data_IF_585099750819
#
_entry.id   IF_585099750819
#
_cell.length_a   1.000
_cell.length_b   1.000
_cell.length_c   1.000
_cell.angle_alpha   90.00
_cell.angle_beta   90.00
_cell.angle_gamma   90.00
#
_symmetry.space_group_name_H-M   'P 1'
#
loop_
_entity.id
_entity.type
_entity.pdbx_description
1 polymer ?
#
# COMPACT_ATOMS: atom_id res chain seq x y z
N UNK A 1 -39.79 24.23 10.01
CA UNK A 1 -38.48 24.00 10.90
C UNK A 1 -37.58 22.49 10.42
N UNK A 2 -37.26 22.12 8.78
CA UNK A 2 -37.26 20.97 8.50
C UNK A 2 -35.66 20.69 8.11
N UNK A 3 -34.71 21.25 8.88
CA UNK A 3 -33.27 21.20 8.34
C UNK A 3 -32.93 20.52 9.58
N UNK A 4 -33.07 19.16 9.60
CA UNK A 4 -32.45 18.09 11.15
C UNK A 4 -32.78 16.72 10.45
N UNK A 5 -31.67 16.33 9.91
CA UNK A 5 -31.04 14.86 9.68
C UNK A 5 -31.29 14.21 8.59
N UNK A 6 -30.00 15.06 7.94
CA UNK A 6 -29.53 13.88 6.84
C UNK A 6 -27.80 13.65 7.09
N UNK A 7 -27.45 13.57 8.46
CA UNK A 7 -25.79 13.48 8.96
C UNK A 7 -25.56 11.91 8.99
N UNK A 8 -26.67 11.52 9.72
CA UNK A 8 -27.00 10.14 10.66
C UNK A 8 -27.01 8.46 10.01
N UNK A 9 -27.15 8.81 7.85
CA UNK A 9 -26.90 8.01 7.43
C UNK A 9 -25.53 7.17 7.29
N UNK A 10 -24.74 8.35 6.93
CA UNK A 10 -23.22 8.22 6.50
C UNK A 10 -22.55 6.94 7.79
N UNK A 11 -22.53 7.31 8.85
CA UNK A 11 -22.04 7.10 9.98
C UNK A 11 -22.75 5.15 10.17
N UNK A 12 -23.63 4.56 9.89
CA UNK A 12 -24.23 3.52 9.87
C UNK A 12 -23.56 2.54 9.01
N UNK A 13 -22.72 3.01 7.67
CA UNK A 13 -22.72 2.23 6.66
C UNK A 13 -21.55 1.19 7.05
N UNK A 14 -20.54 1.67 7.76
CA UNK A 14 -19.07 0.64 8.64
C UNK A 14 -20.13 -0.19 9.56
N UNK A 15 -20.69 0.50 10.41
CA UNK A 15 -20.82 -0.66 10.89
C UNK A 15 -22.30 -1.58 10.88
N UNK A 16 -22.89 -1.56 10.00
CA UNK A 16 -23.84 -2.49 8.79
C UNK A 16 -22.74 -3.30 8.25
N UNK A 17 -21.67 -2.55 7.40
CA UNK A 17 -21.19 -4.01 7.15
C UNK A 17 -20.17 -4.75 7.68
N UNK A 18 -19.94 -4.36 8.45
CA UNK A 18 -19.26 -5.02 9.41
C UNK A 18 -20.12 -6.40 10.13
N UNK A 19 -21.67 -6.08 9.95
CA UNK A 19 -22.22 -7.46 10.29
C UNK A 19 -22.20 -8.28 8.95
N UNK A 20 -22.29 -7.78 7.96
CA UNK A 20 -22.00 -8.29 6.74
C UNK A 20 -20.69 -9.01 6.14
N UNK A 21 -19.32 -8.75 7.03
CA UNK A 21 -17.95 -9.33 6.89
C UNK A 21 -18.06 -10.82 6.30
N UNK A 22 -18.64 -11.55 7.08
CA UNK A 22 -18.76 -13.12 6.74
C UNK A 22 -19.51 -13.45 5.10
N UNK A 23 -20.57 -13.12 5.01
CA UNK A 23 -21.34 -13.18 3.93
C UNK A 23 -20.89 -12.46 2.87
N UNK A 24 -20.07 -11.57 2.83
CA UNK A 24 -19.23 -10.69 1.70
C UNK A 24 -17.96 -11.29 1.37
N UNK A 25 -17.31 -11.96 2.55
CA UNK A 25 -16.03 -12.75 2.13
C UNK A 25 -16.19 -13.94 1.28
N UNK A 26 -17.52 -14.51 1.33
CA UNK A 26 -17.65 -15.89 -0.09
C UNK A 26 -18.31 -15.10 -0.77
N UNK A 27 -18.95 -13.97 -0.86
CA UNK A 27 -18.49 -13.46 -2.62
C UNK A 27 -17.92 -12.10 -2.97
N UNK A 28 -16.07 -12.39 -3.11
CA UNK A 28 -15.23 -11.40 -2.81
C UNK A 28 -15.70 -10.35 -4.42
N UNK A 29 -16.04 -11.21 -5.24
CA UNK A 29 -16.17 -10.00 -6.73
C UNK A 29 -16.82 -9.10 -6.54
N UNK A 30 -18.31 -9.43 -5.77
CA UNK A 30 -19.56 -8.64 -5.17
C UNK A 30 -18.86 -7.58 -4.48
N UNK A 31 -18.09 -8.52 -3.43
CA UNK A 31 -17.83 -7.03 -2.31
C UNK A 31 -16.85 -6.10 -2.92
N UNK A 32 -15.91 -6.66 -3.73
CA UNK A 32 -14.51 -5.53 -4.43
C UNK A 32 -15.72 -4.55 -5.00
N UNK A 33 -17.04 -4.97 -6.13
CA UNK A 33 -17.43 -4.12 -6.91
C UNK A 33 -18.33 -3.60 -5.96
N UNK A 34 -19.09 -3.70 -5.24
CA UNK A 34 -19.81 -3.20 -3.99
C UNK A 34 -18.63 -1.38 -3.66
N UNK A 35 -17.83 -2.42 -2.85
CA UNK A 35 -16.50 -0.83 -2.68
C UNK A 35 -16.05 0.11 -3.54
N UNK A 36 -15.93 -0.83 -4.76
CA UNK A 36 -15.24 -0.02 -6.10
C UNK A 36 -16.25 1.22 -6.44
N UNK A 37 -17.48 0.70 -6.51
CA UNK A 37 -18.55 1.63 -6.87
C UNK A 37 -19.22 2.77 -6.32
N UNK A 38 -18.71 2.81 -4.79
CA UNK A 38 -18.57 3.57 -3.82
C UNK A 38 -17.45 4.75 -4.11
N UNK A 39 -16.11 3.93 -4.36
CA UNK A 39 -14.88 4.88 -4.86
C UNK A 39 -15.19 6.02 -5.86
N UNK A 40 -16.37 5.63 -6.76
CA UNK A 40 -16.51 6.78 -7.96
C UNK A 40 -17.00 8.05 -7.45
N UNK A 41 -17.81 7.96 -6.43
CA UNK A 41 -18.73 9.29 -5.65
C UNK A 41 -16.87 9.98 -5.45
N UNK A 42 -17.23 11.36 -5.89
CA UNK A 42 -15.98 12.58 -5.37
C UNK A 42 -15.54 13.00 -3.87
N UNK A 43 -15.49 11.79 -3.25
CA UNK A 43 -14.75 11.98 -1.89
C UNK A 43 -13.85 11.30 -1.65
N UNK A 44 -12.59 12.38 -1.14
CA UNK A 44 -11.32 11.57 -1.02
C UNK A 44 -11.19 10.77 0.36
N UNK A 45 -12.34 11.40 1.19
CA UNK A 45 -12.54 10.33 2.34
C UNK A 45 -12.89 9.02 2.47
N UNK A 46 -13.84 9.10 1.39
CA UNK A 46 -14.31 7.36 0.81
C UNK A 46 -13.28 6.42 0.24
N UNK A 47 -12.24 7.10 -0.64
CA UNK A 47 -11.68 6.55 -0.95
C UNK A 47 -10.67 5.33 0.14
N UNK A 48 -10.58 6.10 1.65
CA UNK A 48 -9.57 5.66 3.05
C UNK A 48 -10.92 4.73 3.48
N UNK A 49 -11.56 5.11 3.38
CA UNK A 49 -13.15 4.02 4.03
C UNK A 49 -13.46 2.96 3.37
N UNK A 50 -13.62 2.98 2.14
CA UNK A 50 -13.81 1.54 1.46
C UNK A 50 -13.09 0.61 1.32
N UNK A 51 -11.46 0.91 1.14
CA UNK A 51 -10.51 0.42 1.07
C UNK A 51 -10.12 -0.13 2.54
N UNK A 52 -10.53 0.50 3.50
CA UNK A 52 -10.37 0.16 4.80
C UNK A 52 -11.48 -1.32 5.04
N UNK A 53 -12.82 -1.00 4.34
CA UNK A 53 -13.78 -2.26 4.60
C UNK A 53 -13.09 -3.49 3.85
N UNK A 54 -12.41 -3.38 2.73
CA UNK A 54 -12.40 -4.83 2.07
C UNK A 54 -10.94 -5.53 3.79
N UNK A 55 -10.20 -4.08 4.39
CA UNK A 55 -9.55 -5.16 4.76
C UNK A 55 -10.18 -5.61 6.38
N UNK A 56 -11.61 -5.19 6.50
CA UNK A 56 -12.07 -5.52 7.92
C UNK A 56 -13.00 -6.99 6.82
N UNK A 57 -13.42 -6.99 6.31
CA UNK A 57 -14.35 -7.86 4.99
C UNK A 57 -13.16 -9.01 4.72
N UNK A 58 -12.03 -8.46 4.19
CA UNK A 58 -10.43 -9.46 4.38
C UNK A 58 -9.22 -9.26 5.37
N UNK A 59 -9.51 -10.04 6.20
CA UNK A 59 -8.87 -9.30 7.29
C UNK A 59 -7.08 -10.03 7.24
N UNK A 60 -7.53 -11.06 6.38
CA UNK A 60 -6.18 -11.93 5.60
C UNK A 60 -6.46 -11.80 3.93
N UNK A 61 -5.39 -11.70 3.76
CA UNK A 61 -5.31 -11.56 2.06
C UNK A 61 -5.95 -12.85 1.26
N UNK A 62 -7.01 -13.03 0.82
CA UNK A 62 -7.58 -14.12 0.31
C UNK A 62 -7.51 -13.66 -1.26
N UNK A 63 -6.51 -15.56 -1.90
CA UNK A 63 -6.72 -15.46 -3.76
C UNK A 63 -7.82 -14.87 -4.19
N UNK A 64 -9.53 -14.79 -4.00
CA UNK A 64 -10.05 -14.70 -4.45
C UNK A 64 -9.98 -13.09 -4.41
N UNK A 65 -9.86 -12.08 -3.58
CA UNK A 65 -9.77 -10.59 -3.42
C UNK A 65 -8.27 -10.44 -4.34
N UNK A 66 -7.42 -11.34 -4.26
CA UNK A 66 -5.94 -10.89 -4.95
C UNK A 66 -6.65 -10.93 -6.59
N UNK A 67 -7.74 -11.91 -7.06
CA UNK A 67 -7.95 -11.97 -8.48
C UNK A 67 -9.10 -11.28 -8.96
N UNK A 68 -9.63 -10.48 -8.14
CA UNK A 68 -10.53 -9.38 -8.26
C UNK A 68 -10.04 -7.63 -8.61
N UNK A 69 -8.61 -7.66 -7.74
CA UNK A 69 -7.87 -6.82 -7.73
C UNK A 69 -6.84 -6.62 -8.83
N UNK A 70 -6.17 -8.24 -9.49
CA UNK A 70 -5.71 -7.91 -10.94
C UNK A 70 -6.59 -7.99 -12.02
N UNK A 71 -7.58 -8.66 -12.00
CA UNK A 71 -8.77 -8.48 -12.68
C UNK A 71 -9.30 -6.23 -13.25
N UNK A 72 -9.17 -5.67 -11.64
CA UNK A 72 -9.40 -4.47 -12.19
C UNK A 72 -7.66 -3.68 -12.66
N UNK A 73 -6.91 -3.88 -12.24
CA UNK A 73 -5.14 -3.69 -12.83
C UNK A 73 -5.29 -4.05 -14.55
N UNK A 74 -5.68 -5.20 -15.15
CA UNK A 74 -6.02 -5.35 -16.53
C UNK A 74 -6.76 -4.58 -17.12
N UNK A 75 -8.03 -4.40 -16.70
CA UNK A 75 -8.74 -3.84 -16.82
C UNK A 75 -8.28 -1.90 -17.32
N UNK A 76 -7.51 -1.64 -16.53
CA UNK A 76 -6.31 -0.35 -16.37
C UNK A 76 -7.81 0.67 -16.20
N UNK A 77 -7.10 1.90 -16.50
CA UNK A 77 -8.27 2.83 -16.41
C UNK A 77 -7.62 4.02 -14.82
N UNK A 78 -6.76 4.97 -14.78
CA UNK A 78 -6.77 5.52 -13.48
C UNK A 78 -7.30 5.72 -12.27
N UNK A 79 -8.71 5.72 -12.54
CA UNK A 79 -9.70 4.97 -11.31
C UNK A 79 -9.47 3.68 -10.70
N UNK A 80 -9.52 2.77 -11.46
CA UNK A 80 -9.21 1.54 -10.91
C UNK A 80 -7.70 1.05 -10.36
N UNK A 81 -6.85 1.81 -11.31
CA UNK A 81 -5.64 1.82 -10.66
C UNK A 81 -5.36 2.52 -9.05
N UNK A 82 -5.51 3.85 -8.87
CA UNK A 82 -5.88 4.61 -7.58
C UNK A 82 -6.75 3.81 -6.66
N UNK A 83 -7.99 2.92 -7.18
CA UNK A 83 -8.54 2.02 -6.20
C UNK A 83 -7.80 1.06 -5.64
N UNK A 84 -6.91 0.17 -6.60
CA UNK A 84 -6.33 -1.06 -5.91
C UNK A 84 -5.18 -0.47 -5.13
N UNK A 85 -4.59 0.72 -5.47
CA UNK A 85 -3.72 1.27 -4.87
C UNK A 85 -3.77 1.28 -3.44
N UNK A 86 -5.23 2.23 -3.09
CA UNK A 86 -5.73 2.35 -1.75
C UNK A 86 -6.00 1.41 -1.23
N UNK A 87 -6.22 0.30 -1.78
CA UNK A 87 -6.69 -0.92 -1.02
C UNK A 87 -5.08 -1.68 -0.48
N UNK A 88 -4.51 -1.74 -1.52
CA UNK A 88 -3.08 -2.37 -1.27
C UNK A 88 -1.94 -1.39 0.23
N UNK A 89 -2.73 -0.31 0.18
CA UNK A 89 -2.11 0.41 1.15
C UNK A 89 -2.51 0.15 2.73
N UNK A 90 -3.40 -0.86 2.76
CA UNK A 90 -3.95 -1.39 3.94
C UNK A 90 -3.18 -2.43 4.02
N UNK A 91 -3.01 -3.23 3.14
CA UNK A 91 -1.90 -4.34 3.32
C UNK A 91 -0.64 -3.95 3.31
N UNK A 92 -0.11 -2.74 3.07
CA UNK A 92 1.17 -2.55 3.92
C UNK A 92 2.55 -3.84 3.99
N UNK A 93 3.59 -3.80 4.03
CA UNK A 93 4.69 -4.44 4.26
C UNK A 93 3.84 -5.98 4.03
N UNK A 94 3.12 -6.67 3.67
CA UNK A 94 2.64 -8.17 3.09
C UNK A 94 3.78 -8.15 1.79
N UNK A 95 3.99 -9.94 1.59
CA UNK A 95 4.59 -10.14 0.55
C UNK A 95 3.56 -10.55 -0.61
N UNK A 96 2.28 -10.97 -0.15
CA UNK A 96 1.71 -10.53 -1.83
C UNK A 96 1.03 -9.45 -2.30
N UNK A 97 0.95 -8.21 -1.88
CA UNK A 97 1.05 -6.72 -2.29
C UNK A 97 1.62 -6.81 -3.91
N UNK A 98 3.41 -8.10 -3.68
CA UNK A 98 3.76 -7.74 -4.63
C UNK A 98 3.27 -8.47 -6.16
N UNK A 99 2.97 -9.11 -6.07
CA UNK A 99 2.02 -9.55 -7.22
C UNK A 99 1.13 -8.58 -8.34
N UNK A 100 0.28 -8.15 -7.16
CA UNK A 100 -0.25 -6.80 -7.68
C UNK A 100 0.16 -5.59 -8.15
N UNK A 101 1.80 -5.40 -7.62
CA UNK A 101 2.49 -3.78 -7.77
C UNK A 101 3.39 -4.32 -8.74
N UNK A 102 3.23 -5.53 -9.09
CA UNK A 102 4.40 -5.93 -11.00
C UNK A 102 3.39 -6.24 -11.61
N UNK A 103 2.06 -6.51 -11.49
CA UNK A 103 1.04 -5.79 -12.32
C UNK A 103 0.68 -4.48 -13.07
N UNK A 104 0.85 -3.78 -11.66
CA UNK A 104 0.96 -2.03 -11.82
C UNK A 104 1.55 -1.46 -12.89
N UNK A 105 2.82 -2.15 -12.20
CA UNK A 105 4.39 -1.95 -13.03
C UNK A 105 4.37 -2.22 -14.72
N UNK A 106 3.77 -3.24 -14.45
CA UNK A 106 3.77 -3.76 -16.33
C UNK A 106 2.63 -2.92 -17.08
N UNK A 107 1.73 -2.50 -16.53
CA UNK A 107 0.76 -2.05 -16.86
C UNK A 107 0.93 -0.28 -17.30
N UNK A 108 1.85 0.23 -16.57
CA UNK A 108 1.58 1.77 -16.58
C UNK A 108 2.73 2.16 -17.10
N UNK A 109 3.44 3.73 -17.54
CA UNK A 109 4.37 3.85 -18.57
C UNK A 109 5.62 4.43 -17.33
N UNK A 110 6.76 4.11 -17.57
CA UNK A 110 7.81 4.35 -16.94
C UNK A 110 7.67 5.67 -16.15
N UNK A 111 7.24 6.45 -16.43
CA UNK A 111 6.97 7.86 -15.90
C UNK A 111 6.02 8.74 -15.46
N UNK A 112 4.88 6.92 -15.33
CA UNK A 112 3.55 7.50 -14.52
C UNK A 112 3.85 7.56 -12.86
N UNK A 113 3.16 8.34 -12.36
CA UNK A 113 3.14 8.68 -10.82
C UNK A 113 2.48 7.19 -10.22
N UNK A 114 1.81 6.71 -10.71
CA UNK A 114 1.44 5.31 -9.87
C UNK A 114 2.09 4.34 -10.07
N UNK A 115 3.75 4.36 -10.49
CA UNK A 115 5.01 3.68 -10.06
C UNK A 115 5.80 4.62 -8.38
N UNK A 116 5.39 5.50 -8.07
CA UNK A 116 5.59 6.19 -7.31
C UNK A 116 4.74 5.71 -5.91
N UNK A 117 3.50 5.71 -6.01
CA UNK A 117 2.91 4.96 -5.20
C UNK A 117 3.04 3.46 -5.15
N UNK A 118 3.00 3.17 -6.14
CA UNK A 118 3.84 1.28 -5.66
C UNK A 118 5.08 1.51 -5.12
N UNK A 119 5.78 2.31 -5.34
CA UNK A 119 7.06 2.35 -4.30
C UNK A 119 6.57 2.88 -2.87
N UNK A 120 5.58 3.51 -2.49
CA UNK A 120 5.30 4.32 -1.63
C UNK A 120 4.16 2.23 -0.54
N UNK A 121 3.75 2.02 -1.22
CA UNK A 121 3.34 0.84 -0.53
C UNK A 121 3.76 -0.25 -0.55
N UNK A 122 5.16 -0.09 -1.25
CA UNK A 122 6.15 -1.31 -0.80
C UNK A 122 7.11 -0.84 0.66
N UNK A 123 7.23 0.30 0.76
CA UNK A 123 8.24 0.98 1.43
C UNK A 123 7.82 1.10 2.96
N UNK A 124 6.67 -0.37 3.23
CA UNK A 124 6.02 -0.37 4.94
C UNK A 124 7.43 -0.97 5.60
N UNK A 125 8.06 -0.40 6.61
CA UNK A 125 9.16 -0.79 7.19
C UNK A 125 8.75 -1.62 8.07
N UNK A 126 7.72 -1.60 8.75
CA UNK A 126 7.00 -1.83 9.85
C UNK A 126 7.65 -1.02 11.29
N UNK A 127 7.91 -2.07 12.83
CA UNK A 127 8.67 -1.42 13.17
C UNK A 127 9.72 -1.45 13.43
N UNK A 128 10.38 -0.43 13.36
CA UNK A 128 11.66 -0.10 13.47
C UNK A 128 12.18 0.08 15.02
N UNK A 129 13.79 -0.08 15.41
CA UNK A 129 14.10 -0.21 16.66
C UNK A 129 15.39 0.41 16.66
N UNK A 130 16.25 0.80 17.57
CA UNK A 130 17.36 1.27 17.82
C UNK A 130 18.25 2.03 16.77
N UNK A 131 19.25 3.07 16.79
CA UNK A 131 19.94 3.92 15.97
C UNK A 131 20.29 3.68 14.45
N UNK A 132 19.93 2.30 13.98
CA UNK A 132 20.33 2.10 12.65
C UNK A 132 18.83 1.27 12.59
N UNK A 133 17.86 1.59 12.97
CA UNK A 133 16.58 0.33 12.54
C UNK A 133 15.96 0.69 11.41
N UNK A 134 15.77 1.92 11.10
CA UNK A 134 15.42 2.74 9.36
C UNK A 134 16.38 1.73 8.80
N UNK A 135 17.76 2.17 8.49
CA UNK A 135 18.64 1.72 7.70
C UNK A 135 18.57 -0.03 7.42
N UNK A 136 18.94 0.04 8.56
CA UNK A 136 18.60 -2.04 8.30
C UNK A 136 17.02 -2.07 7.62
N UNK A 137 15.69 -2.03 7.99
CA UNK A 137 14.55 -1.95 7.09
C UNK A 137 14.85 -1.76 6.16
N UNK A 138 15.75 -0.79 5.59
CA UNK A 138 15.87 -0.30 3.84
C UNK A 138 16.50 -1.63 3.46
N UNK A 139 17.39 -2.03 4.03
CA UNK A 139 18.15 -3.47 3.75
C UNK A 139 17.64 -4.61 3.65
N UNK A 140 16.65 -4.91 4.45
CA UNK A 140 15.45 -6.21 4.37
C UNK A 140 14.48 -5.76 3.17
N UNK A 141 14.01 -4.59 3.17
CA UNK A 141 13.40 -4.17 1.54
C UNK A 141 14.24 -4.27 0.42
N UNK A 142 15.27 -3.77 0.51
CA UNK A 142 16.21 -4.19 -0.67
C UNK A 142 15.92 -5.68 -1.07
N UNK A 143 16.36 -6.40 0.25
CA UNK A 143 16.07 -7.95 0.09
C UNK A 143 14.76 -8.86 -0.59
N UNK A 144 14.28 -8.34 -0.50
CA UNK A 144 12.49 -8.55 -1.01
C UNK A 144 12.81 -8.27 -2.38
N UNK A 145 13.07 -7.13 -3.15
CA UNK A 145 13.14 -6.60 -4.52
C UNK A 145 14.23 -7.47 -5.30
N UNK A 146 15.41 -8.00 -4.78
CA UNK A 146 16.29 -8.89 -5.84
C UNK A 146 15.57 -9.83 -6.56
N UNK A 147 14.98 -10.38 -6.32
CA UNK A 147 14.16 -11.40 -7.26
C UNK A 147 13.24 -10.13 -8.47
N UNK A 148 13.34 -9.34 -8.19
CA UNK A 148 12.00 -8.47 -9.66
C UNK A 148 13.62 -7.79 -10.61
N UNK A 149 14.61 -8.01 -9.79
CA UNK A 149 16.20 -7.55 -11.22
C UNK A 149 15.62 -8.64 -11.88
N UNK A 150 15.54 -10.09 -11.56
CA UNK A 150 15.49 -11.18 -12.91
C UNK A 150 14.15 -11.38 -13.28
N UNK A 151 13.31 -10.31 -13.19
CA UNK A 151 11.94 -10.25 -13.55
C UNK A 151 12.16 -10.55 -15.65
N UNK A 152 11.39 -11.54 -16.04
CA UNK A 152 10.85 -11.74 -17.48
C UNK A 152 10.55 -9.99 -17.83
N UNK A 153 9.43 -9.50 -17.44
CA UNK A 153 9.28 -7.88 -17.72
C UNK A 153 10.58 -6.67 -17.52
N UNK A 154 11.43 -6.30 -18.61
CA UNK A 154 11.91 -5.32 -18.48
C UNK A 154 11.46 -4.23 -17.42
N UNK A 155 9.87 -3.40 -17.83
CA UNK A 155 9.64 -2.55 -17.28
C UNK A 155 9.56 -2.54 -15.18
N UNK A 156 9.43 -4.14 -14.85
CA UNK A 156 9.65 -4.55 -13.48
C UNK A 156 10.94 -4.48 -13.15
N UNK A 157 11.85 -5.27 -14.13
CA UNK A 157 13.42 -4.93 -13.34
C UNK A 157 13.62 -3.73 -13.73
N UNK A 158 13.27 -2.83 -14.42
CA UNK A 158 13.99 -0.95 -14.31
C UNK A 158 13.23 0.01 -13.00
N UNK A 159 12.05 -0.56 -12.75
CA UNK A 159 11.43 -0.57 -11.51
C UNK A 159 12.03 -0.56 -10.33
N UNK A 160 12.49 -2.07 -10.12
CA UNK A 160 12.85 -2.69 -9.13
C UNK A 160 14.42 -1.88 -8.74
N UNK A 161 14.96 -2.01 -10.38
CA UNK A 161 16.74 -1.29 -10.05
C UNK A 161 16.56 0.41 -9.35
N UNK A 162 15.76 0.85 -9.93
CA UNK A 162 15.50 2.28 -9.66
C UNK A 162 14.63 2.36 -8.10
N UNK A 163 14.14 1.52 -7.28
CA UNK A 163 13.64 1.76 -5.96
C UNK A 163 14.38 1.34 -5.21
N UNK A 164 15.42 -0.08 -5.61
CA UNK A 164 16.57 -0.62 -4.70
C UNK A 164 17.66 0.69 -4.55
N UNK A 165 18.01 1.28 -5.65
CA UNK A 165 18.74 2.72 -5.43
C UNK A 165 17.78 3.73 -4.84
N UNK A 166 16.77 3.71 -4.46
CA UNK A 166 15.97 4.56 -3.62
C UNK A 166 16.32 4.11 -2.38
N UNK A 167 16.47 2.82 -2.23
CA UNK A 167 16.69 2.14 -0.79
C UNK A 167 17.98 2.42 -0.15
N UNK A 168 19.02 1.98 -0.76
CA UNK A 168 20.68 2.56 -1.08
C UNK A 168 20.44 4.21 -0.21
N UNK A 169 20.06 5.08 -1.05
CA UNK A 169 20.61 6.40 -0.54
C UNK A 169 19.28 6.69 0.53
N UNK A 170 18.45 6.00 0.96
CA UNK A 170 17.80 6.31 1.84
C UNK A 170 18.72 5.29 3.21
N UNK A 171 19.01 4.34 2.95
CA UNK A 171 19.70 3.30 4.02
C UNK A 171 20.73 4.33 4.91
N UNK A 172 21.80 4.80 3.88
CA UNK A 172 22.84 5.79 3.55
C UNK A 172 22.76 7.14 4.65
N UNK A 173 21.60 7.73 3.57
CA UNK A 173 21.00 8.87 5.05
C UNK A 173 21.09 8.75 6.63
N UNK A 174 20.27 7.43 6.30
CA UNK A 174 19.61 7.31 8.05
C UNK A 174 21.02 6.50 9.07
N UNK A 175 21.97 5.73 8.62
CA UNK A 175 22.98 5.68 9.05
C UNK A 175 24.04 6.70 9.22
N UNK A 176 23.78 8.02 8.44
CA UNK A 176 24.99 9.05 8.21
C UNK A 176 23.94 9.74 9.75
N UNK A 177 22.86 10.15 9.68
CA UNK A 177 21.87 10.49 10.57
C UNK A 177 22.14 9.58 12.23
N UNK A 178 21.87 8.34 12.25
CA UNK A 178 22.44 7.81 13.62
C UNK A 178 23.51 7.82 14.14
N UNK A 179 24.48 8.02 13.17
CA UNK A 179 26.33 8.06 13.47
C UNK A 179 26.45 9.76 14.29
N UNK A 180 25.79 10.93 13.56
CA UNK A 180 25.46 11.95 14.23
C UNK A 180 25.06 12.11 15.53
N UNK A 181 24.24 11.62 15.62
CA UNK A 181 23.24 11.54 17.01
C UNK A 181 23.84 10.69 17.93
N UNK A 182 24.53 9.29 17.68
CA UNK A 182 25.48 8.90 18.60
C UNK A 182 26.68 9.59 19.18
N UNK A 183 27.54 10.27 18.29
CA UNK A 183 28.77 11.22 18.30
C UNK A 183 27.79 12.45 19.36
N UNK A 184 26.78 13.06 18.82
CA UNK A 184 26.36 14.06 19.59
C UNK A 184 26.09 13.53 21.11
N UNK A 185 25.50 12.41 21.34
CA UNK A 185 25.15 11.74 22.67
C UNK A 185 26.16 11.91 23.74
N UNK A 186 27.47 11.06 23.09
CA UNK A 186 28.50 11.02 23.28
C UNK A 186 29.26 12.41 23.99
N UNK A 187 29.73 13.32 23.44
CA UNK A 187 30.05 14.36 23.74
C UNK A 187 28.76 15.12 25.00
N UNK A 188 27.54 14.64 24.86
CA UNK A 188 27.07 14.97 26.19
C UNK A 188 27.14 14.65 27.68
N UNK A 189 27.78 13.37 27.28
CA UNK A 189 28.20 12.93 28.56
C UNK A 189 29.56 12.39 29.14
N UNK A 190 30.37 13.46 28.57
CA UNK A 190 31.99 13.09 28.75
C UNK A 190 32.00 14.67 29.12
N UNK A 191 31.16 15.21 29.31
CA UNK A 191 31.24 17.24 29.71
C UNK A 191 30.54 16.34 31.34
#
# INVERSE_FOLDING_TARGET
>A
DESGHKRDTYDAIPYRLHKLDKPLAAIPGEAVRIVRAQYDGNYGMFVFRGAHLLKTIFPQFAPELESELLRLVEEGGGKNLEFVLAVLRNYEGQLFIHKLCKAIVEKVPPDSQYRTEVAVALLNTGVVSGAYGFAEAYERKKAEMQEWLNDPSEKVRQFAAWYISGLDAMSAADRQRADEEIALRKQRYDE
#
